data_IF_320806124549
#
_entry.id   IF_320806124549
#
_cell.length_a   1.000
_cell.length_b   1.000
_cell.length_c   1.000
_cell.angle_alpha   90.00
_cell.angle_beta   90.00
_cell.angle_gamma   90.00
#
_symmetry.space_group_name_H-M   'P 1'
#
loop_
_entity.id
_entity.type
_entity.pdbx_description
1 polymer ?
#
# COMPACT_ATOMS: atom_id res chain seq x y z
N UNK A 1 -56.61 22.29 -58.01
CA UNK A 1 -56.04 21.58 -57.20
C UNK A 1 -55.08 22.13 -56.21
N UNK A 2 -55.90 21.67 -55.05
CA UNK A 2 -55.52 22.23 -53.36
C UNK A 2 -54.55 21.25 -53.23
N UNK A 3 -53.26 21.38 -52.65
CA UNK A 3 -52.41 20.72 -52.12
C UNK A 3 -51.97 20.92 -50.88
N UNK A 4 -52.65 19.27 -50.33
CA UNK A 4 -52.37 18.85 -49.15
C UNK A 4 -51.19 18.98 -48.54
N UNK A 5 -50.77 19.89 -46.82
CA UNK A 5 -49.08 19.31 -46.35
C UNK A 5 -49.00 17.94 -45.75
N UNK A 6 -48.31 17.18 -45.97
CA UNK A 6 -47.88 16.25 -45.28
C UNK A 6 -47.34 16.48 -43.90
N UNK A 7 -47.98 16.07 -42.87
CA UNK A 7 -47.49 16.20 -41.77
C UNK A 7 -46.62 14.86 -41.37
N UNK A 8 -45.16 15.32 -40.89
CA UNK A 8 -43.76 14.35 -40.50
C UNK A 8 -44.10 14.12 -39.04
N UNK A 9 -44.93 13.24 -38.90
CA UNK A 9 -44.55 12.13 -37.00
C UNK A 9 -43.32 12.35 -36.54
N UNK A 10 -42.20 12.71 -36.16
CA UNK A 10 -40.95 12.54 -35.36
C UNK A 10 -41.11 12.11 -34.45
N UNK A 11 -41.39 10.32 -34.17
CA UNK A 11 -41.13 9.71 -33.08
C UNK A 11 -40.09 9.87 -32.52
N UNK A 12 -40.22 10.44 -31.56
CA UNK A 12 -39.47 10.48 -29.97
C UNK A 12 -39.16 9.08 -29.21
N UNK A 13 -38.19 8.25 -30.14
CA UNK A 13 -37.20 7.13 -28.84
C UNK A 13 -37.06 7.49 -27.44
N UNK A 14 -37.69 7.55 -26.38
CA UNK A 14 -36.60 7.56 -25.11
C UNK A 14 -36.30 6.58 -24.96
N UNK A 15 -34.87 6.37 -25.26
CA UNK A 15 -34.28 5.54 -24.54
C UNK A 15 -34.37 5.28 -22.89
N UNK A 16 -35.16 4.01 -22.47
CA UNK A 16 -35.75 4.54 -20.72
C UNK A 16 -33.73 3.69 -20.61
N UNK A 17 -33.36 4.38 -19.68
CA UNK A 17 -32.02 4.05 -19.10
C UNK A 17 -32.23 2.11 -18.25
N UNK A 18 -31.28 1.84 -18.84
CA UNK A 18 -30.99 0.22 -18.64
C UNK A 18 -30.99 0.35 -17.02
N UNK A 19 -31.71 0.27 -15.98
CA UNK A 19 -31.38 -0.18 -14.95
C UNK A 19 -30.43 -1.52 -14.64
N UNK A 20 -29.57 -1.24 -14.14
CA UNK A 20 -28.80 -2.13 -13.89
C UNK A 20 -29.25 -3.34 -12.95
N UNK A 21 -29.09 -4.79 -12.96
CA UNK A 21 -30.00 -5.56 -12.17
C UNK A 21 -28.83 -5.30 -10.99
N UNK A 22 -30.00 -5.49 -9.72
CA UNK A 22 -29.55 -5.68 -8.77
C UNK A 22 -28.48 -6.20 -8.67
N UNK A 23 -27.08 -6.24 -8.12
CA UNK A 23 -26.21 -7.42 -7.80
C UNK A 23 -26.54 -8.62 -6.75
N UNK A 24 -26.08 -9.40 -7.20
CA UNK A 24 -26.33 -10.85 -5.97
C UNK A 24 -25.51 -10.39 -4.62
N UNK A 25 -24.65 -9.61 -4.96
CA UNK A 25 -23.42 -9.13 -3.71
C UNK A 25 -23.88 -7.53 -3.44
N UNK A 26 -24.98 -7.08 -2.78
CA UNK A 26 -25.92 -5.32 -2.77
C UNK A 26 -24.38 -4.94 -1.59
N UNK A 27 -23.82 -5.73 -0.91
CA UNK A 27 -22.66 -5.67 0.22
C UNK A 27 -21.26 -5.05 -0.28
N UNK A 28 -20.83 -6.04 -1.62
CA UNK A 28 -19.77 -6.39 -1.75
C UNK A 28 -19.05 -6.88 -1.25
N UNK A 29 -19.97 -8.05 -0.31
CA UNK A 29 -18.77 -8.96 0.74
C UNK A 29 -18.01 -9.96 -0.28
N UNK A 30 -18.36 -10.19 -1.50
CA UNK A 30 -17.79 -11.72 -2.24
C UNK A 30 -16.85 -11.14 -3.64
N UNK A 31 -16.44 -9.42 -3.00
CA UNK A 31 -15.47 -8.97 -4.11
C UNK A 31 -14.87 -10.09 -5.02
N UNK A 32 -13.87 -10.78 -3.81
CA UNK A 32 -12.92 -11.96 -4.42
C UNK A 32 -13.69 -13.13 -4.93
N UNK A 33 -15.01 -13.17 -5.03
CA UNK A 33 -15.41 -14.33 -5.58
C UNK A 33 -15.52 -15.67 -4.54
N UNK A 34 -15.03 -16.92 -5.24
CA UNK A 34 -14.71 -18.04 -4.77
C UNK A 34 -13.47 -17.72 -3.57
N UNK A 35 -12.82 -17.13 -3.97
CA UNK A 35 -11.42 -16.90 -3.36
C UNK A 35 -11.85 -16.40 -1.89
N UNK A 36 -12.89 -15.95 -1.48
CA UNK A 36 -13.14 -14.94 -0.51
C UNK A 36 -13.44 -15.51 0.46
N UNK A 37 -13.17 -15.61 1.56
CA UNK A 37 -12.46 -15.72 2.96
C UNK A 37 -13.35 -15.32 4.08
N UNK A 38 -14.97 -15.25 4.53
CA UNK A 38 -15.28 -14.75 5.49
C UNK A 38 -14.50 -14.80 7.08
N UNK A 39 -13.70 -14.03 7.52
CA UNK A 39 -13.00 -13.91 8.98
C UNK A 39 -13.15 -12.43 9.44
N UNK A 40 -13.10 -12.56 10.74
CA UNK A 40 -12.96 -11.74 11.82
C UNK A 40 -11.92 -11.74 12.60
N UNK A 41 -11.46 -10.61 13.46
CA UNK A 41 -10.57 -10.59 14.19
C UNK A 41 -9.65 -10.44 13.78
N UNK A 42 -7.80 -10.70 14.53
CA UNK A 42 -6.75 -9.64 14.68
C UNK A 42 -6.24 -10.73 13.21
N UNK A 43 -6.22 -11.76 12.38
CA UNK A 43 -5.69 -12.79 11.48
C UNK A 43 -6.70 -12.70 10.51
N UNK A 44 -8.09 -11.52 10.29
CA UNK A 44 -8.82 -11.77 9.04
C UNK A 44 -8.12 -11.66 7.92
N UNK A 45 -6.90 -11.24 7.22
CA UNK A 45 -6.26 -10.88 6.29
C UNK A 45 -5.42 -11.80 5.89
N UNK A 46 -4.50 -12.81 7.06
CA UNK A 46 -3.94 -13.76 6.80
C UNK A 46 -4.37 -15.00 6.24
N UNK A 47 -5.49 -15.54 5.91
CA UNK A 47 -6.09 -16.64 5.45
C UNK A 47 -5.72 -16.91 3.89
N UNK A 48 -5.49 -18.13 4.14
CA UNK A 48 -5.56 -18.50 2.09
C UNK A 48 -6.62 -18.33 1.41
N UNK A 49 -6.70 -18.28 0.38
CA UNK A 49 -7.79 -17.96 -0.43
C UNK A 49 -8.87 -19.46 0.25
N UNK A 50 -10.23 -19.47 -0.61
CA UNK A 50 -10.77 -20.20 0.10
C UNK A 50 -11.46 -21.01 -1.22
N UNK A 51 -10.58 -21.33 -2.37
CA UNK A 51 -11.32 -22.35 -3.21
C UNK A 51 -9.47 -22.96 -3.84
N UNK A 52 -8.48 -22.74 -2.55
CA UNK A 52 -7.15 -23.40 -2.88
C UNK A 52 -7.02 -25.05 -2.60
N UNK A 53 -6.55 -25.77 -3.76
CA UNK A 53 -6.60 -27.35 -3.67
C UNK A 53 -5.23 -27.17 -1.66
N UNK A 54 -5.17 -28.20 -1.59
CA UNK A 54 -4.34 -28.79 -0.13
C UNK A 54 -2.86 -28.60 -1.15
N UNK A 55 -2.69 -29.26 -1.99
CA UNK A 55 -0.96 -28.47 -2.73
C UNK A 55 -0.93 -26.87 -2.54
N UNK A 56 -1.69 -26.44 -3.21
CA UNK A 56 -1.70 -24.70 -2.95
C UNK A 56 -1.84 -24.05 -1.91
N UNK A 57 -2.97 -24.22 -0.77
CA UNK A 57 -2.78 -24.02 0.84
C UNK A 57 -1.17 -24.37 1.67
N UNK A 58 -0.59 -25.82 0.88
CA UNK A 58 0.69 -25.56 1.59
C UNK A 58 2.00 -24.90 0.72
N UNK A 59 1.48 -24.47 -0.50
CA UNK A 59 2.41 -23.49 -0.78
C UNK A 59 2.22 -22.06 0.08
N UNK A 60 1.05 -21.58 0.04
CA UNK A 60 0.47 -20.46 0.86
C UNK A 60 1.30 -20.47 2.13
N UNK A 61 1.40 -21.28 2.65
CA UNK A 61 2.25 -21.51 3.88
C UNK A 61 3.74 -21.70 4.12
N UNK A 62 3.85 -21.88 2.95
CA UNK A 62 5.64 -22.07 2.95
C UNK A 62 5.65 -20.50 2.63
N UNK A 63 5.01 -20.10 1.51
CA UNK A 63 5.19 -18.74 1.41
C UNK A 63 4.93 -17.09 2.47
N UNK A 64 4.26 -17.82 2.87
CA UNK A 64 3.37 -17.23 4.28
C UNK A 64 4.47 -16.99 5.21
N UNK A 65 5.52 -17.88 5.57
CA UNK A 65 6.77 -18.28 6.22
C UNK A 65 7.30 -17.01 6.26
N UNK A 66 8.05 -17.23 4.31
CA UNK A 66 8.96 -15.89 4.00
C UNK A 66 8.40 -14.66 4.54
N UNK A 67 7.06 -14.54 4.32
CA UNK A 67 7.33 -13.00 4.72
C UNK A 67 7.12 -12.80 5.91
N UNK A 68 6.56 -13.59 7.25
CA UNK A 68 6.73 -13.45 8.38
C UNK A 68 8.00 -13.27 9.04
N UNK A 69 8.65 -14.11 8.65
CA UNK A 69 9.99 -14.36 9.51
C UNK A 69 11.26 -13.30 9.04
N UNK A 70 11.72 -13.02 10.13
CA UNK A 70 12.84 -12.08 9.77
C UNK A 70 13.82 -12.83 9.12
N UNK A 71 14.35 -11.66 8.24
CA UNK A 71 15.55 -11.69 7.43
C UNK A 71 16.90 -11.76 8.40
N UNK A 72 17.94 -12.47 8.24
CA UNK A 72 19.13 -12.03 9.17
C UNK A 72 19.99 -11.56 8.03
N UNK A 73 21.21 -11.15 8.73
CA UNK A 73 22.71 -10.65 8.00
C UNK A 73 23.25 -12.22 7.70
N UNK A 74 23.74 -11.71 5.85
CA UNK A 74 24.37 -13.02 5.39
C UNK A 74 25.78 -12.27 5.89
N UNK A 75 27.16 -14.18 6.49
CA UNK A 75 26.63 -15.06 6.27
C UNK A 75 25.77 -15.46 7.56
N UNK A 76 24.93 -16.19 7.54
CA UNK A 76 24.55 -17.04 8.46
C UNK A 76 23.73 -18.58 7.94
N UNK A 77 23.80 -19.09 9.04
CA UNK A 77 23.72 -20.76 9.39
C UNK A 77 21.91 -21.22 8.79
N UNK A 78 21.36 -20.35 8.85
CA UNK A 78 19.91 -20.24 7.53
C UNK A 78 19.89 -19.75 6.87
N UNK A 79 20.75 -20.43 5.65
CA UNK A 79 21.11 -19.65 4.39
C UNK A 79 19.59 -19.26 3.91
N UNK A 80 18.19 -19.81 3.58
CA UNK A 80 17.36 -19.92 3.32
C UNK A 80 17.01 -18.08 3.71
N UNK A 81 16.99 -17.67 4.47
CA UNK A 81 17.22 -16.06 5.14
C UNK A 81 17.95 -14.83 5.31
N UNK A 82 19.12 -15.54 5.05
CA UNK A 82 19.94 -14.99 5.07
C UNK A 82 20.16 -13.58 3.34
N UNK A 83 21.32 -12.48 3.64
CA UNK A 83 20.79 -11.31 2.88
C UNK A 83 19.84 -10.50 3.29
N UNK A 84 19.36 -10.25 4.35
CA UNK A 84 19.14 -8.74 4.77
C UNK A 84 19.82 -7.90 4.67
N UNK A 85 19.20 -6.80 3.52
CA UNK A 85 20.53 -5.48 3.06
C UNK A 85 21.39 -4.93 3.92
N UNK A 86 22.06 -3.68 3.78
CA UNK A 86 23.00 -3.27 4.81
C UNK A 86 22.12 -2.29 5.02
N UNK A 87 20.50 -1.54 4.68
CA UNK A 87 19.49 -0.92 5.36
C UNK A 87 18.58 -1.00 5.33
N UNK A 88 17.78 -1.02 6.41
CA UNK A 88 16.37 -1.22 6.12
C UNK A 88 15.62 -0.73 7.60
N UNK A 89 14.26 -0.66 7.08
CA UNK A 89 12.90 -0.04 8.30
C UNK A 89 12.72 -1.52 8.79
N UNK A 90 12.51 -2.48 8.45
CA UNK A 90 11.82 -4.03 9.06
C UNK A 90 12.87 -5.03 8.51
N UNK A 91 12.88 -6.25 9.34
CA UNK A 91 13.81 -7.19 9.14
C UNK A 91 12.63 -8.50 8.17
N UNK A 92 11.23 -8.00 7.94
CA UNK A 92 10.68 -8.84 7.56
C UNK A 92 9.49 -8.39 6.61
N UNK A 93 8.40 -8.45 5.91
CA UNK A 93 7.64 -8.26 4.94
C UNK A 93 6.33 -7.85 6.31
N UNK A 94 6.07 -8.66 6.80
CA UNK A 94 5.32 -8.81 8.14
C UNK A 94 5.64 -7.98 9.17
N UNK A 95 6.68 -7.35 9.26
CA UNK A 95 7.08 -6.01 9.50
C UNK A 95 6.62 -5.15 9.68
N UNK A 96 6.27 -4.83 8.76
CA UNK A 96 5.33 -3.19 8.05
C UNK A 96 4.28 -3.72 7.93
N UNK A 97 3.66 -4.65 7.42
CA UNK A 97 1.92 -5.15 7.13
C UNK A 97 1.50 -6.56 8.13
N UNK A 98 1.39 -5.94 9.04
CA UNK A 98 1.64 -6.67 10.38
C UNK A 98 0.07 -7.24 10.64
N UNK A 99 0.12 -8.64 10.62
CA UNK A 99 -0.84 -10.14 10.06
C UNK A 99 -1.13 -10.04 8.69
N UNK A 100 -0.69 -9.78 7.83
CA UNK A 100 -0.92 -9.28 6.23
C UNK A 100 -2.19 -8.13 6.15
N UNK A 101 -1.81 -7.58 6.75
CA UNK A 101 -2.82 -5.79 7.39
C UNK A 101 -2.23 -4.96 6.88
N UNK A 102 -2.90 -3.88 7.51
CA UNK A 102 -2.55 -2.72 7.35
C UNK A 102 -1.43 -1.95 8.37
N UNK A 103 0.17 -1.48 8.17
CA UNK A 103 0.45 -0.52 9.32
C UNK A 103 0.07 0.21 9.80
N UNK A 104 0.86 1.15 10.78
CA UNK A 104 0.03 2.07 11.39
C UNK A 104 1.11 3.12 11.75
N UNK A 105 0.90 4.27 11.68
CA UNK A 105 1.72 5.19 12.40
C UNK A 105 1.96 5.16 13.56
N UNK A 106 3.30 5.53 13.63
CA UNK A 106 4.45 5.86 15.33
C UNK A 106 3.82 6.82 16.25
N UNK A 107 3.54 5.78 17.42
CA UNK A 107 3.09 6.70 18.65
C UNK A 107 4.62 7.87 18.32
N UNK A 108 4.07 8.56 19.12
CA UNK A 108 5.25 10.43 19.51
C UNK A 108 6.39 9.15 20.00
N UNK A 109 7.62 9.77 19.66
CA UNK A 109 9.27 9.30 20.06
C UNK A 109 9.29 7.93 19.81
N UNK A 110 8.12 7.32 19.19
CA UNK A 110 8.50 5.64 18.66
C UNK A 110 9.31 6.08 16.75
N UNK A 111 10.13 5.24 16.67
CA UNK A 111 10.99 5.02 15.31
C UNK A 111 9.85 3.95 14.40
N UNK A 112 9.17 4.68 13.14
CA UNK A 112 8.66 4.22 12.44
C UNK A 112 9.14 3.01 11.94
N UNK A 113 7.94 1.85 11.76
CA UNK A 113 8.42 0.35 11.45
C UNK A 113 7.44 0.03 10.19
N UNK A 114 5.96 0.25 10.55
CA UNK A 114 4.79 0.23 9.44
C UNK A 114 4.60 1.24 8.75
N UNK A 115 6.07 2.47 8.57
CA UNK A 115 5.52 3.77 7.90
C UNK A 115 6.72 4.43 7.25
N UNK A 116 6.83 4.06 5.99
CA UNK A 116 7.90 4.21 4.89
C UNK A 116 8.08 5.85 5.01
N UNK A 117 9.38 6.58 4.81
CA UNK A 117 9.51 8.13 4.21
C UNK A 117 10.01 7.83 2.99
N UNK A 118 9.31 8.08 1.74
CA UNK A 118 9.99 8.42 0.76
C UNK A 118 10.57 9.63 -0.06
N UNK A 119 11.95 9.34 -0.10
CA UNK A 119 12.50 11.16 -0.08
C UNK A 119 12.66 11.09 -1.71
N UNK A 120 12.68 12.55 -1.58
CA UNK A 120 13.18 12.94 -3.26
C UNK A 120 13.71 14.36 -3.18
N UNK A 121 13.76 14.72 -4.39
CA UNK A 121 14.09 16.29 -4.64
C UNK A 121 13.44 16.68 -5.48
N UNK A 122 12.85 18.25 -5.94
CA UNK A 122 12.70 18.89 -6.95
C UNK A 122 13.13 18.62 -8.39
N UNK A 123 12.32 18.57 -9.36
CA UNK A 123 12.90 17.54 -10.74
C UNK A 123 12.32 16.61 -11.21
N UNK A 124 12.50 16.41 -12.07
CA UNK A 124 11.84 14.90 -13.44
C UNK A 124 13.07 14.14 -13.70
N UNK A 125 12.71 13.13 -13.30
CA UNK A 125 13.83 11.84 -12.95
C UNK A 125 13.76 11.30 -14.23
N UNK A 126 14.72 9.91 -14.63
CA UNK A 126 14.52 9.49 -15.86
C UNK A 126 13.37 8.26 -16.04
N UNK A 127 12.90 8.42 -17.20
CA UNK A 127 11.21 8.02 -17.58
C UNK A 127 10.33 8.45 -16.52
N UNK A 128 10.14 10.00 -16.40
CA UNK A 128 9.36 10.23 -15.74
C UNK A 128 8.80 10.58 -14.32
N UNK A 129 9.73 9.64 -13.55
CA UNK A 129 9.79 9.53 -12.25
C UNK A 129 10.38 10.99 -11.42
N UNK A 130 10.23 10.60 -9.81
CA UNK A 130 10.71 11.52 -9.03
C UNK A 130 12.46 11.54 -8.84
N UNK A 131 13.28 12.62 -8.59
CA UNK A 131 14.53 12.66 -8.71
C UNK A 131 14.65 12.03 -7.16
N UNK A 132 15.43 10.84 -6.61
CA UNK A 132 15.85 10.69 -5.61
C UNK A 132 16.65 11.50 -5.00
N UNK A 133 16.80 11.44 -3.51
CA UNK A 133 17.29 12.56 -2.70
C UNK A 133 18.85 12.19 -2.70
N UNK A 134 20.11 12.85 -3.04
CA UNK A 134 21.10 12.45 -3.71
C UNK A 134 22.10 11.45 -2.34
N UNK A 135 22.07 11.63 -1.00
CA UNK A 135 22.74 11.27 0.01
C UNK A 135 21.93 9.85 0.35
N UNK A 136 20.82 10.33 0.49
CA UNK A 136 19.60 8.64 0.87
C UNK A 136 19.07 8.10 0.11
N UNK A 137 19.29 8.71 -1.15
CA UNK A 137 18.17 7.89 -2.22
C UNK A 137 17.00 8.19 -1.92
N UNK A 138 16.02 7.22 -2.56
CA UNK A 138 14.64 7.61 -2.50
C UNK A 138 13.42 6.92 -1.56
N UNK A 139 14.06 6.58 -0.40
CA UNK A 139 13.88 5.54 0.69
C UNK A 139 14.68 6.22 1.89
N UNK A 140 14.09 6.29 2.99
CA UNK A 140 14.97 6.17 4.89
C UNK A 140 15.18 5.34 5.25
N UNK A 141 15.78 4.73 5.86
CA UNK A 141 16.16 3.86 6.25
C UNK A 141 16.94 3.86 7.97
N UNK A 142 16.23 3.67 8.18
CA UNK A 142 16.38 3.92 10.10
C UNK A 142 17.02 3.12 10.85
N UNK A 143 17.32 1.98 10.21
CA UNK A 143 18.16 0.61 11.05
C UNK A 143 19.03 0.15 9.66
N UNK A 144 20.37 -0.83 10.54
CA UNK A 144 21.20 -1.27 9.51
C UNK A 144 21.61 -2.78 10.11
N UNK A 145 21.90 -3.59 9.18
CA UNK A 145 23.22 -4.44 9.63
C UNK A 145 24.49 -4.38 10.78
N UNK A 146 24.58 -5.51 11.15
CA UNK A 146 25.71 -4.99 11.97
C UNK A 146 27.01 -4.30 11.58
N UNK A 147 28.14 -3.44 11.84
CA UNK A 147 29.18 -2.60 11.68
C UNK A 147 28.94 -1.88 9.89
N UNK A 148 27.36 -1.82 9.75
CA UNK A 148 27.01 -0.46 8.88
C UNK A 148 26.25 0.78 10.15
N UNK A 149 26.45 1.81 9.90
CA UNK A 149 25.31 2.71 10.26
C UNK A 149 24.40 2.83 9.87
N UNK A 150 23.15 3.48 10.17
CA UNK A 150 21.70 3.41 10.02
C UNK A 150 21.97 5.03 9.32
N UNK A 151 20.77 5.21 8.70
CA UNK A 151 20.84 6.37 7.96
C UNK A 151 20.26 7.60 8.77
N UNK A 152 20.10 7.45 9.55
CA UNK A 152 19.84 7.80 10.89
C UNK A 152 18.24 7.62 11.92
N UNK A 153 18.04 8.46 12.08
CA UNK A 153 16.64 8.65 13.01
C UNK A 153 15.56 9.52 12.60
N UNK A 154 14.76 9.12 12.73
CA UNK A 154 13.34 9.82 12.55
C UNK A 154 12.30 10.65 13.85
N UNK A 155 12.22 11.64 13.91
CA UNK A 155 11.41 11.95 15.01
C UNK A 155 9.87 12.62 14.25
N UNK A 156 8.67 12.52 14.86
CA UNK A 156 7.37 12.50 14.37
C UNK A 156 6.99 13.34 15.66
N UNK A 157 6.42 14.65 15.16
CA UNK A 157 5.60 15.08 16.18
C UNK A 157 3.85 15.46 15.16
N UNK A 158 3.56 15.58 16.42
CA UNK A 158 1.89 15.61 16.09
C UNK A 158 1.21 16.51 16.80
N UNK A 159 0.18 17.23 15.68
CA UNK A 159 -0.30 18.22 16.10
C UNK A 159 -1.68 17.85 15.78
N UNK A 160 -2.88 18.61 16.04
CA UNK A 160 -3.99 18.45 16.31
C UNK A 160 -5.20 19.29 15.31
N UNK A 161 -5.42 19.04 14.24
CA UNK A 161 -6.30 19.64 13.10
C UNK A 161 -7.34 19.51 13.57
N UNK A 162 -8.84 20.24 13.92
CA UNK A 162 -9.74 20.16 14.10
C UNK A 162 -10.89 20.52 13.12
N UNK A 163 -11.98 20.03 12.80
CA UNK A 163 -12.94 20.08 11.29
C UNK A 163 -14.08 19.67 12.07
N UNK A 164 -15.16 19.52 10.90
CA UNK A 164 -16.63 19.23 10.92
C UNK A 164 -17.39 18.70 9.80
N UNK A 165 -17.71 17.91 9.73
CA UNK A 165 -19.02 17.07 8.63
C UNK A 165 -19.60 18.04 8.36
N UNK A 166 -20.51 18.14 7.33
CA UNK A 166 -21.72 18.78 7.17
C UNK A 166 -22.47 18.73 7.78
N UNK A 167 -22.98 17.93 8.81
CA UNK A 167 -23.74 17.02 9.45
C UNK A 167 -23.64 18.27 11.10
N UNK A 168 -22.53 18.62 10.66
CA UNK A 168 -22.00 19.14 12.08
C UNK A 168 -21.50 18.60 13.37
N UNK A 169 -21.02 17.23 12.67
CA UNK A 169 -20.55 16.44 13.62
C UNK A 169 -19.03 16.93 13.83
N UNK A 170 -18.43 16.90 15.06
CA UNK A 170 -16.50 17.28 14.82
C UNK A 170 -15.51 15.96 14.58
N UNK A 171 -14.34 16.24 14.25
CA UNK A 171 -13.53 14.94 14.11
C UNK A 171 -12.02 15.84 14.70
N UNK A 172 -10.98 15.91 15.28
CA UNK A 172 -9.56 15.84 14.83
C UNK A 172 -8.93 14.39 14.49
N UNK A 173 -8.18 15.94 13.51
CA UNK A 173 -7.22 14.86 12.72
C UNK A 173 -5.86 15.38 13.53
N UNK A 174 -4.70 14.27 13.36
CA UNK A 174 -2.92 14.78 13.53
C UNK A 174 -2.17 14.76 12.96
N UNK A 175 -1.81 15.91 12.42
CA UNK A 175 -1.07 16.54 11.27
C UNK A 175 0.29 15.92 11.60
N UNK A 176 1.11 15.00 10.94
CA UNK A 176 2.42 14.68 11.69
C UNK A 176 3.22 15.56 10.83
N UNK A 177 4.58 15.90 11.40
CA UNK A 177 5.92 16.80 11.18
C UNK A 177 6.82 15.66 11.10
N UNK A 178 7.85 15.72 10.41
CA UNK A 178 8.89 14.76 10.18
C UNK A 178 10.16 15.72 10.40
N UNK A 179 11.02 15.13 11.32
CA UNK A 179 12.73 15.86 11.41
C UNK A 179 13.81 14.59 10.97
N UNK A 180 14.69 14.58 11.00
CA UNK A 180 16.09 13.60 10.58
C UNK A 180 17.02 13.96 11.08
N UNK A 181 17.44 12.71 12.42
CA UNK A 181 18.62 13.52 13.04
C UNK A 181 19.64 12.18 13.65
N UNK A 182 20.68 12.39 13.97
CA UNK A 182 22.02 11.37 14.05
C UNK A 182 22.36 10.74 12.48
N UNK A 183 22.26 11.74 11.98
CA UNK A 183 22.24 11.21 10.33
C UNK A 183 24.02 10.50 9.62
N UNK A 184 23.84 9.30 9.28
CA UNK A 184 25.24 8.48 9.49
C UNK A 184 25.63 8.75 8.25
N UNK A 185 25.71 9.66 7.21
CA UNK A 185 26.16 9.79 5.80
C UNK A 185 25.81 11.17 5.46
N UNK A 186 26.33 12.31 6.18
CA UNK A 186 26.36 13.57 6.08
C UNK A 186 24.96 14.13 6.00
N UNK A 187 24.59 15.38 5.52
CA UNK A 187 23.15 16.44 5.60
C UNK A 187 22.42 15.78 4.41
N UNK A 188 21.40 15.86 4.97
CA UNK A 188 20.09 15.74 3.74
C UNK A 188 20.13 17.05 2.38
N UNK A 189 19.75 17.24 1.45
CA UNK A 189 19.36 18.12 0.67
C UNK A 189 18.33 18.82 1.63
N UNK A 190 19.15 20.34 1.15
CA UNK A 190 17.93 21.66 1.65
C UNK A 190 16.60 21.58 0.94
N UNK A 191 16.22 20.99 -0.42
CA UNK A 191 15.19 20.71 -0.82
C UNK A 191 14.31 19.78 -0.81
N UNK A 192 14.99 18.65 0.15
CA UNK A 192 14.29 17.20 0.31
C UNK A 192 12.58 17.10 0.56
N UNK A 193 12.24 16.78 -0.28
CA UNK A 193 10.67 16.64 -0.09
C UNK A 193 10.90 15.15 0.36
N UNK A 194 9.24 15.09 1.81
CA UNK A 194 9.29 13.69 2.51
C UNK A 194 7.78 13.31 2.08
N UNK A 195 7.45 11.99 1.85
CA UNK A 195 6.48 11.59 1.47
C UNK A 195 5.96 10.38 2.47
N UNK A 196 5.27 10.62 3.65
CA UNK A 196 5.39 9.19 4.23
C UNK A 196 4.43 8.25 3.81
N UNK A 197 4.34 7.08 3.73
CA UNK A 197 3.33 5.97 3.60
C UNK A 197 3.52 4.67 4.39
N UNK A 198 2.14 4.60 5.00
CA UNK A 198 1.77 3.46 5.97
C UNK A 198 1.89 2.44 5.36
N UNK A 199 2.30 1.42 5.61
CA UNK A 199 2.55 0.23 4.91
C UNK A 199 0.83 -0.03 4.44
N UNK A 200 -0.07 -0.78 3.11
CA UNK A 200 -1.37 -1.17 3.22
C UNK A 200 -1.44 -2.47 3.25
N UNK A 201 -2.84 -2.75 3.36
CA UNK A 201 -2.92 -4.37 3.70
C UNK A 201 -2.32 -4.70 2.16
N UNK A 202 -2.53 -5.81 2.57
CA UNK A 202 -1.75 -7.03 1.10
C UNK A 202 -2.86 -7.94 0.56
N UNK A 203 -3.73 -7.71 1.22
CA UNK A 203 -4.80 -8.86 0.81
C UNK A 203 -5.52 -9.08 -0.47
N UNK A 204 -5.74 -9.88 -1.63
CA UNK A 204 -6.13 -10.21 -2.90
C UNK A 204 -4.67 -9.35 -3.61
N UNK A 205 -4.10 -9.60 -3.09
CA UNK A 205 -2.56 -9.48 -4.06
C UNK A 205 -2.04 -10.73 -5.24
N UNK A 206 -2.59 -11.69 -4.67
CA UNK A 206 -2.49 -12.65 -5.30
C UNK A 206 -3.39 -12.97 -6.60
N UNK A 207 -4.58 -12.44 -6.60
CA UNK A 207 -6.10 -12.20 -7.08
C UNK A 207 -5.43 -11.41 -8.94
N UNK A 208 -4.01 -9.98 -8.19
CA UNK A 208 -3.67 -9.35 -9.47
C UNK A 208 -2.58 -9.98 -10.27
N UNK A 209 -1.65 -10.81 -9.36
CA UNK A 209 -0.65 -11.69 -10.02
C UNK A 209 -1.22 -12.07 -10.71
N UNK A 210 -2.60 -12.88 -10.74
CA UNK A 210 -3.21 -13.78 -11.67
C UNK A 210 -3.68 -13.08 -12.72
N UNK A 211 -3.68 -11.84 -12.94
CA UNK A 211 -4.05 -11.38 -14.32
C UNK A 211 -2.68 -11.27 -15.27
N UNK A 212 -3.00 -12.23 -16.55
CA UNK A 212 -2.23 -12.38 -17.31
C UNK A 212 -1.31 -11.04 -18.71
N UNK A 213 -0.39 -11.09 -18.46
CA UNK A 213 0.55 -9.84 -18.96
C UNK A 213 0.00 -9.32 -20.75
N UNK A 214 -0.36 -10.54 -21.13
CA UNK A 214 -1.65 -9.93 -22.27
C UNK A 214 -1.99 -8.83 -22.34
N UNK A 215 -3.40 -9.37 -21.44
CA UNK A 215 -4.36 -8.33 -20.85
C UNK A 215 -3.76 -6.61 -20.37
N UNK A 216 -2.51 -6.92 -19.24
CA UNK A 216 -1.96 -5.68 -19.05
C UNK A 216 -1.40 -5.01 -20.19
N UNK A 217 -0.91 -5.09 -20.95
CA UNK A 217 -0.51 -4.65 -22.51
C UNK A 217 -1.71 -4.85 -23.23
N UNK A 218 -2.64 -4.94 -23.32
CA UNK A 218 -3.78 -4.33 -23.95
C UNK A 218 -4.64 -3.73 -24.01
N UNK A 219 -4.64 -2.92 -22.33
CA UNK A 219 -4.84 -1.31 -22.19
C UNK A 219 -4.11 -0.75 -21.94
#
# INVERSE_FOLDING_TARGET
MKSQPAIAILALLFAAPLAAAPSEDPLGEKAGGDTTVFATGRNAFSFPAANLSDEERTRFVIGNSFFKRNWVQAPASTKARDGLGPHFIARSCGGCHVNDGRGSPPEAGQQPVGLLLRLSIPGVGAHGGVVAEPTYGDQFNNAAVQNVKPEGKVDIAYSDVRGSFADGTTYVLQQPRYSFRDLGYGPMSKEVLVSPRVAPQIIGVGLIEAIPEAEILRN
#
